data_IF_002050573275
#
_entry.id   IF_002050573275
#
_cell.length_a   1.000
_cell.length_b   1.000
_cell.length_c   1.000
_cell.angle_alpha   90.00
_cell.angle_beta   90.00
_cell.angle_gamma   90.00
#
_symmetry.space_group_name_H-M   'P 1'
#
loop_
_entity.id
_entity.type
_entity.pdbx_description
1 polymer ?
#
# COMPACT_ATOMS: atom_id res chain seq x y z
N UNK A 1 -29.14 -17.70 18.63
CA UNK A 1 -27.67 -17.54 17.87
C UNK A 1 -27.12 -18.41 18.29
N UNK A 2 -26.24 -19.53 18.22
CA UNK A 2 -25.16 -20.37 18.44
C UNK A 2 -23.93 -19.66 18.51
N UNK A 3 -23.08 -19.90 19.65
CA UNK A 3 -21.78 -19.20 19.99
C UNK A 3 -20.90 -20.26 18.81
N UNK A 4 -20.12 -19.33 18.09
CA UNK A 4 -18.97 -19.68 17.70
C UNK A 4 -17.89 -20.12 18.47
N UNK A 5 -17.56 -21.53 18.37
CA UNK A 5 -16.53 -21.90 19.11
C UNK A 5 -15.74 -21.18 19.38
N UNK A 6 -14.69 -21.00 20.74
CA UNK A 6 -13.15 -20.69 20.84
C UNK A 6 -12.26 -21.31 19.82
N UNK A 7 -12.42 -22.74 19.93
CA UNK A 7 -11.53 -23.31 18.64
C UNK A 7 -11.89 -23.03 17.53
N UNK A 8 -13.08 -22.12 16.80
CA UNK A 8 -13.37 -22.26 15.39
C UNK A 8 -12.84 -20.34 15.18
N UNK A 9 -12.82 -19.76 16.40
CA UNK A 9 -11.81 -18.37 16.68
C UNK A 9 -10.53 -19.08 16.55
N UNK A 10 -9.80 -20.09 17.29
CA UNK A 10 -8.25 -20.02 16.93
C UNK A 10 -8.14 -20.52 15.19
N UNK A 11 -9.09 -21.01 14.60
CA UNK A 11 -8.48 -21.35 13.34
C UNK A 11 -8.92 -20.39 12.64
N UNK A 12 -8.86 -19.33 12.81
CA UNK A 12 -8.74 -17.90 11.59
C UNK A 12 -7.86 -18.27 10.78
N UNK A 13 -8.07 -18.59 8.99
CA UNK A 13 -6.71 -18.60 8.89
C UNK A 13 -5.53 -17.37 8.29
N UNK A 14 -4.64 -17.70 8.31
CA UNK A 14 -3.63 -16.21 8.48
C UNK A 14 -4.13 -15.77 7.27
N UNK A 15 -4.63 -16.08 6.20
CA UNK A 15 -5.19 -15.26 5.59
C UNK A 15 -6.48 -14.43 5.30
N UNK A 16 -7.15 -14.57 6.40
CA UNK A 16 -8.50 -13.71 6.76
C UNK A 16 -8.20 -12.88 7.71
N UNK A 17 -7.40 -13.25 8.87
CA UNK A 17 -6.27 -12.41 9.61
C UNK A 17 -5.94 -10.89 8.74
N UNK A 18 -4.98 -11.16 7.79
CA UNK A 18 -4.66 -10.43 6.49
C UNK A 18 -5.94 -9.74 6.17
N UNK A 19 -6.54 -10.63 5.55
CA UNK A 19 -7.43 -9.61 4.98
C UNK A 19 -8.86 -8.96 5.70
N UNK A 20 -8.93 -9.28 6.83
CA UNK A 20 -9.30 -7.98 7.84
C UNK A 20 -8.74 -6.85 8.32
N UNK A 21 -6.96 -7.09 8.52
CA UNK A 21 -6.40 -6.01 8.96
C UNK A 21 -6.25 -5.09 8.04
N UNK A 22 -6.19 -6.04 5.98
CA UNK A 22 -6.38 -4.81 5.87
C UNK A 22 -7.19 -4.33 5.24
N UNK A 23 -8.31 -4.77 5.63
CA UNK A 23 -9.95 -3.94 5.10
C UNK A 23 -9.80 -2.95 6.20
N UNK A 24 -9.58 -3.08 7.72
CA UNK A 24 -9.86 -2.28 8.97
C UNK A 24 -8.53 -1.38 9.37
N UNK A 25 -7.67 -1.90 9.12
CA UNK A 25 -6.67 -1.41 10.26
C UNK A 25 -6.08 -0.43 9.14
N UNK A 26 -5.29 -1.07 8.18
CA UNK A 26 -4.65 -0.64 7.30
C UNK A 26 -4.63 0.23 5.95
N UNK A 27 -5.72 -0.01 5.20
CA UNK A 27 -6.38 0.84 4.11
C UNK A 27 -6.93 2.29 4.96
N UNK A 28 -6.72 3.18 4.39
CA UNK A 28 -6.88 4.69 4.75
C UNK A 28 -7.39 5.27 3.31
N UNK A 29 -8.47 5.88 3.64
CA UNK A 29 -8.76 6.70 2.35
C UNK A 29 -7.86 8.20 2.73
N UNK A 30 -8.12 8.92 1.63
CA UNK A 30 -6.91 9.88 1.09
C UNK A 30 -7.86 11.19 0.74
N UNK A 31 -7.44 12.43 1.21
CA UNK A 31 -7.68 13.64 0.61
C UNK A 31 -7.11 13.41 -1.29
N UNK A 32 -8.26 14.07 -1.77
CA UNK A 32 -8.03 13.95 -3.25
C UNK A 32 -7.47 14.59 -3.83
N UNK A 33 -6.09 14.84 -4.63
CA UNK A 33 -5.28 15.22 -4.68
C UNK A 33 -5.70 16.68 -5.18
N UNK A 34 -6.53 17.22 -5.77
CA UNK A 34 -6.90 18.09 -7.15
C UNK A 34 -8.31 17.89 -7.49
N UNK A 35 -8.53 16.22 -8.42
CA UNK A 35 -9.63 16.46 -8.81
C UNK A 35 -11.20 16.36 -8.32
N UNK A 36 -11.41 17.06 -6.84
CA UNK A 36 -12.58 16.83 -6.41
C UNK A 36 -12.75 18.39 -5.84
N UNK A 37 -13.37 19.39 -6.39
CA UNK A 37 -14.01 20.23 -5.88
C UNK A 37 -15.71 20.32 -5.57
N UNK A 38 -15.91 20.92 -4.74
CA UNK A 38 -15.78 20.70 -3.43
C UNK A 38 -15.20 19.25 -3.05
N UNK A 39 -14.48 19.45 -1.85
CA UNK A 39 -14.21 18.18 -1.41
C UNK A 39 -14.91 17.22 -0.80
N UNK A 40 -16.27 17.82 -0.06
CA UNK A 40 -17.13 17.12 0.26
C UNK A 40 -18.06 16.12 -0.73
N UNK A 41 -18.04 16.32 -2.44
CA UNK A 41 -18.52 15.70 -2.91
C UNK A 41 -17.82 15.07 -3.72
N UNK A 42 -16.38 14.59 -3.55
CA UNK A 42 -15.31 13.77 -4.10
C UNK A 42 -15.91 11.70 -4.33
N UNK A 43 -16.18 11.78 -5.22
CA UNK A 43 -15.97 10.23 -5.08
C UNK A 43 -14.75 9.55 -5.96
N UNK A 44 -13.43 10.01 -5.69
CA UNK A 44 -11.99 9.53 -5.96
C UNK A 44 -12.05 7.92 -4.99
N UNK A 45 -12.26 7.73 -4.70
CA UNK A 45 -12.52 6.64 -3.71
C UNK A 45 -10.99 6.08 -3.55
N UNK A 46 -9.76 6.92 -3.82
CA UNK A 46 -8.39 6.86 -3.77
C UNK A 46 -8.03 6.36 -1.67
N UNK A 47 -7.46 5.45 -2.12
CA UNK A 47 -6.77 4.83 -0.67
C UNK A 47 -5.54 4.41 -0.80
N UNK A 48 -4.82 4.68 0.27
CA UNK A 48 -3.52 3.86 0.65
C UNK A 48 -3.66 2.78 1.78
N UNK A 49 -2.46 2.18 1.66
CA UNK A 49 -2.18 0.76 2.58
C UNK A 49 -0.85 1.52 3.73
N UNK A 50 -1.40 1.15 4.80
CA UNK A 50 -0.29 1.44 5.52
C UNK A 50 0.91 0.21 5.44
N UNK A 51 2.06 0.50 4.67
CA UNK A 51 2.73 -0.05 4.04
C UNK A 51 3.94 -0.98 4.88
N UNK A 52 3.78 0.34 6.01
CA UNK A 52 5.30 -0.60 7.39
C UNK A 52 4.19 -0.75 8.18
N UNK A 53 2.58 -1.34 8.48
CA UNK A 53 2.47 -1.56 9.66
C UNK A 53 2.13 -3.80 8.60
N UNK A 54 1.64 -3.32 7.20
CA UNK A 54 1.77 -4.69 6.89
C UNK A 54 2.62 -5.37 6.66
N UNK A 55 4.20 -4.59 6.59
CA UNK A 55 5.51 -5.21 6.23
C UNK A 55 5.68 -5.75 7.48
N UNK A 56 5.59 -5.04 8.08
CA UNK A 56 5.80 -5.45 10.30
C UNK A 56 4.92 -6.99 10.12
N UNK A 57 3.87 -6.87 9.96
CA UNK A 57 3.18 -8.08 10.54
C UNK A 57 3.47 -9.26 9.55
N UNK A 58 3.74 -9.54 8.41
CA UNK A 58 4.69 -10.31 8.34
C UNK A 58 5.80 -11.12 8.90
N UNK A 59 6.79 -10.08 9.02
CA UNK A 59 7.84 -10.73 9.88
C UNK A 59 7.73 -11.07 11.52
N UNK A 60 6.92 -10.32 11.71
CA UNK A 60 6.06 -10.54 13.13
C UNK A 60 5.88 -12.17 13.51
N UNK A 61 6.45 -12.77 14.91
CA UNK A 61 6.29 -14.06 15.17
C UNK A 61 4.24 -14.15 16.09
N UNK A 62 4.22 -15.28 15.30
CA UNK A 62 2.96 -16.13 15.69
C UNK A 62 2.54 -15.68 17.55
N UNK A 63 2.12 -15.39 17.96
CA UNK A 63 1.95 -15.48 19.56
C UNK A 63 1.80 -16.88 19.55
N UNK A 64 1.26 -17.78 19.12
CA UNK A 64 1.35 -19.26 19.71
C UNK A 64 2.24 -20.50 18.42
N UNK A 65 3.23 -19.63 18.38
CA UNK A 65 3.90 -20.02 17.38
C UNK A 65 5.56 -18.90 17.18
N UNK A 66 5.88 -18.58 18.64
CA UNK A 66 7.11 -18.06 18.52
C UNK A 66 8.33 -17.98 17.32
N UNK A 67 8.75 -19.64 17.10
CA UNK A 67 9.39 -20.11 16.10
C UNK A 67 9.64 -19.54 14.80
N UNK A 68 8.10 -19.01 14.55
CA UNK A 68 7.57 -18.76 12.61
C UNK A 68 6.94 -17.43 12.89
N UNK A 69 7.71 -16.72 11.97
CA UNK A 69 6.87 -15.73 11.69
C UNK A 69 5.57 -15.92 10.55
N UNK A 70 4.46 -14.76 10.55
CA UNK A 70 3.61 -14.90 9.86
C UNK A 70 3.72 -14.89 8.58
N UNK A 71 4.66 -14.63 7.46
CA UNK A 71 4.68 -14.89 6.41
C UNK A 71 5.40 -16.61 6.69
N UNK A 72 6.24 -17.31 7.16
CA UNK A 72 6.08 -18.83 7.29
C UNK A 72 4.81 -19.75 7.43
N UNK A 73 3.98 -19.39 8.59
CA UNK A 73 2.68 -19.88 8.70
C UNK A 73 1.61 -19.86 7.59
N UNK A 74 2.05 -18.63 6.83
CA UNK A 74 1.46 -18.70 5.19
C UNK A 74 1.48 -19.55 4.39
N UNK A 75 2.81 -19.28 3.92
CA UNK A 75 3.47 -20.46 3.28
C UNK A 75 3.11 -21.98 3.55
N UNK A 76 2.86 -22.12 5.27
CA UNK A 76 2.82 -23.56 4.94
C UNK A 76 1.08 -23.52 5.33
N UNK A 77 0.57 -22.77 5.37
CA UNK A 77 -1.22 -23.18 5.51
C UNK A 77 -1.66 -23.19 3.22
N UNK A 78 -0.81 -21.97 2.84
CA UNK A 78 -1.04 -22.03 1.32
C UNK A 78 -0.96 -23.37 0.44
N UNK A 79 -1.87 -23.97 0.18
CA UNK A 79 -1.38 -25.32 -0.63
C UNK A 79 -0.67 -24.81 -1.80
N UNK A 80 0.46 -25.52 -2.41
CA UNK A 80 1.46 -25.05 -3.41
C UNK A 80 0.17 -24.94 -4.46
N UNK A 81 0.47 -24.26 -5.46
CA UNK A 81 -0.85 -24.47 -6.92
C UNK A 81 -0.16 -25.32 -7.89
N UNK A 82 -1.11 -26.04 -8.68
CA UNK A 82 -1.03 -26.99 -9.41
C UNK A 82 -0.13 -26.58 -10.44
N UNK A 83 0.30 -25.65 -10.79
CA UNK A 83 1.37 -25.26 -12.06
C UNK A 83 2.54 -25.11 -11.39
N UNK A 84 2.69 -25.13 -10.22
CA UNK A 84 3.92 -24.98 -9.26
C UNK A 84 5.21 -26.21 -9.57
N UNK A 85 5.86 -25.42 -10.33
CA UNK A 85 7.32 -26.47 -10.58
C UNK A 85 8.30 -26.57 -10.06
N UNK A 86 8.59 -25.24 -9.11
CA UNK A 86 9.50 -24.72 -7.51
C UNK A 86 9.04 -24.13 -6.91
N UNK A 87 9.27 -24.38 -5.57
CA UNK A 87 8.60 -24.17 -4.05
C UNK A 87 9.22 -22.50 -4.17
N UNK A 88 8.54 -21.51 -4.35
CA UNK A 88 9.43 -19.90 -3.65
C UNK A 88 9.98 -20.30 -2.31
N UNK A 89 11.18 -20.28 -2.07
CA UNK A 89 11.56 -20.34 -0.70
C UNK A 89 10.60 -18.94 0.01
N UNK A 90 10.91 -19.27 1.12
CA UNK A 90 10.14 -17.79 2.46
C UNK A 90 11.32 -16.84 2.19
N UNK A 91 12.41 -17.38 1.74
CA UNK A 91 14.01 -15.91 1.84
C UNK A 91 13.50 -15.40 0.71
N UNK A 92 12.63 -16.05 -0.17
CA UNK A 92 12.79 -14.74 -1.79
C UNK A 92 11.82 -13.90 -1.25
N UNK A 93 10.63 -14.56 -1.00
CA UNK A 93 9.61 -13.65 -1.16
C UNK A 93 9.82 -12.20 0.30
N UNK A 94 10.02 -13.51 1.75
CA UNK A 94 9.96 -12.15 2.62
C UNK A 94 11.22 -11.90 2.87
N UNK A 95 12.36 -11.91 2.23
CA UNK A 95 13.73 -11.17 3.17
C UNK A 95 14.62 -10.75 2.00
N UNK A 96 15.64 -9.60 2.06
CA UNK A 96 16.02 -9.30 1.32
C UNK A 96 15.68 -7.84 0.06
N UNK A 97 15.96 -7.39 -0.55
CA UNK A 97 15.81 -6.23 -2.00
C UNK A 97 15.04 -6.42 -2.60
N UNK A 98 14.46 -7.84 -2.71
CA UNK A 98 13.88 -8.38 -4.08
C UNK A 98 12.73 -8.96 -3.13
N UNK A 99 12.46 -8.61 -2.26
CA UNK A 99 10.87 -8.82 -1.19
C UNK A 99 9.92 -8.54 -2.28
N UNK A 100 8.91 -9.60 -1.68
CA UNK A 100 7.30 -9.38 -2.42
C UNK A 100 6.63 -9.20 -1.53
N UNK A 101 7.09 -8.33 -0.59
CA UNK A 101 5.96 -8.76 0.43
C UNK A 101 4.49 -7.35 0.57
N UNK A 102 4.74 -6.80 -0.52
CA UNK A 102 3.81 -5.67 -0.85
C UNK A 102 3.01 -6.28 -1.93
N UNK A 103 3.72 -7.31 -2.93
CA UNK A 103 3.43 -7.32 -3.96
C UNK A 103 2.47 -8.36 -4.26
N UNK A 104 2.61 -9.48 -2.89
CA UNK A 104 2.02 -10.22 -2.38
C UNK A 104 1.06 -10.18 -1.70
N UNK A 105 0.81 -8.89 -0.96
CA UNK A 105 -0.18 -8.62 -0.25
C UNK A 105 -1.19 -7.95 -1.04
N UNK A 106 -1.01 -7.20 -2.16
CA UNK A 106 -1.77 -6.84 -3.18
C UNK A 106 -2.43 -8.21 -3.72
N UNK A 107 -1.71 -9.45 -4.56
CA UNK A 107 -2.02 -10.65 -4.96
C UNK A 107 -3.40 -11.01 -3.65
N UNK A 108 -3.40 -10.92 -2.59
CA UNK A 108 -3.92 -11.60 -1.75
C UNK A 108 -5.12 -10.34 -1.69
N UNK A 109 -4.97 -9.81 -1.98
CA UNK A 109 -6.48 -8.57 -1.62
C UNK A 109 -7.50 -8.90 -3.17
N UNK A 110 -6.52 -9.37 -4.09
CA UNK A 110 -7.21 -9.44 -5.09
C UNK A 110 -7.33 -10.65 -5.76
N UNK A 111 -6.99 -11.91 -4.30
CA UNK A 111 -7.00 -13.46 -4.90
C UNK A 111 -6.53 -14.16 -5.83
N UNK A 112 -5.20 -13.46 -6.02
CA UNK A 112 -4.27 -13.76 -7.20
C UNK A 112 -2.98 -14.27 -6.49
N UNK A 113 -3.16 -14.57 -4.94
CA UNK A 113 -1.85 -14.61 -4.58
C UNK A 113 -1.05 -15.96 -4.83
N UNK A 114 -1.74 -16.65 -5.52
CA UNK A 114 -1.45 -18.57 -5.74
C UNK A 114 -0.32 -18.32 -7.03
N UNK A 115 -0.36 -16.99 -7.45
CA UNK A 115 0.23 -16.57 -8.62
C UNK A 115 1.81 -15.57 -8.12
N UNK A 116 1.81 -15.82 -6.84
CA UNK A 116 3.05 -14.57 -6.30
C UNK A 116 4.76 -15.35 -7.22
N UNK A 117 4.42 -16.81 -7.56
CA UNK A 117 5.87 -17.23 -7.90
C UNK A 117 6.09 -17.05 -9.57
N UNK A 118 5.06 -16.73 -10.31
CA UNK A 118 4.81 -16.21 -11.43
C UNK A 118 5.56 -14.85 -11.41
N UNK A 119 4.65 -13.79 -10.58
CA UNK A 119 5.40 -12.24 -10.33
C UNK A 119 6.64 -12.10 -10.00
N UNK A 120 7.44 -13.43 -9.28
CA UNK A 120 8.59 -13.08 -8.73
C UNK A 120 9.14 -13.67 -9.96
N UNK A 121 8.91 -14.71 -10.84
CA UNK A 121 10.15 -14.71 -11.47
C UNK A 121 10.31 -14.09 -12.99
N UNK A 122 9.17 -13.20 -12.65
CA UNK A 122 8.90 -11.99 -14.05
C UNK A 122 9.66 -10.80 -13.57
N UNK A 123 10.16 -10.97 -12.13
CA UNK A 123 11.07 -10.02 -11.40
C UNK A 123 10.33 -8.67 -10.98
N UNK A 124 9.13 -8.95 -10.49
CA UNK A 124 7.85 -8.34 -10.52
C UNK A 124 8.18 -8.60 -8.74
N UNK A 125 9.00 -7.61 -7.97
CA UNK A 125 9.04 -7.95 -6.73
C UNK A 125 7.96 -6.27 -5.84
N UNK A 126 8.55 -6.04 -4.81
CA UNK A 126 7.89 -4.39 -4.00
C UNK A 126 8.80 -3.91 -4.74
N UNK A 127 9.97 -3.36 -5.41
CA UNK A 127 10.56 -2.20 -5.69
C UNK A 127 10.27 -1.61 -7.74
N UNK A 128 9.56 -3.29 -7.99
CA UNK A 128 8.61 -2.84 -9.24
C UNK A 128 7.54 -2.09 -9.01
N UNK A 129 6.49 -1.92 -7.72
CA UNK A 129 4.98 -1.32 -7.83
C UNK A 129 5.37 0.27 -8.28
N UNK A 130 6.76 1.06 -7.57
CA UNK A 130 7.01 2.30 -7.81
C UNK A 130 7.08 2.64 -9.74
N UNK A 131 7.65 1.82 -10.28
CA UNK A 131 8.49 1.74 -11.62
C UNK A 131 6.68 1.49 -12.50
N UNK A 132 7.42 2.06 -13.63
CA UNK A 132 6.52 1.97 -15.16
C UNK A 132 7.58 1.12 -16.11
N UNK A 133 6.92 -0.43 -15.92
CA UNK A 133 7.98 -1.19 -16.91
C UNK A 133 7.40 -2.01 -17.47
N UNK A 134 7.99 -2.45 -18.58
CA UNK A 134 7.17 -3.75 -19.59
C UNK A 134 6.65 -5.07 -19.05
N UNK A 135 5.76 -5.06 -18.95
CA UNK A 135 4.98 -6.34 -18.18
C UNK A 135 5.00 -7.55 -18.88
N UNK A 136 6.08 -7.70 -20.01
CA UNK A 136 6.06 -8.53 -20.92
C UNK A 136 6.31 -10.09 -20.81
N UNK A 137 7.62 -9.83 -19.69
CA UNK A 137 7.91 -10.79 -18.85
C UNK A 137 6.76 -11.36 -18.27
N UNK A 138 6.00 -10.59 -17.46
CA UNK A 138 5.01 -11.02 -16.70
C UNK A 138 3.89 -11.86 -17.15
N UNK A 139 3.58 -10.99 -18.71
CA UNK A 139 2.62 -11.77 -19.56
C UNK A 139 2.76 -12.93 -20.04
N UNK A 140 3.88 -13.54 -20.14
CA UNK A 140 4.54 -14.57 -20.79
C UNK A 140 4.88 -15.34 -19.57
N UNK A 141 4.66 -15.40 -18.33
CA UNK A 141 4.83 -15.70 -17.33
C UNK A 141 3.54 -16.30 -16.68
N UNK A 142 2.54 -15.50 -16.84
CA UNK A 142 0.94 -15.73 -16.88
C UNK A 142 0.29 -16.39 -17.85
N UNK A 143 0.60 -16.59 -19.22
CA UNK A 143 0.23 -16.95 -20.14
C UNK A 143 0.75 -18.80 -20.26
N UNK A 144 1.31 -19.28 -19.66
CA UNK A 144 1.54 -20.64 -19.46
C UNK A 144 0.52 -21.24 -18.71
N UNK A 145 -0.44 -20.21 -17.81
CA UNK A 145 -1.13 -20.79 -16.48
C UNK A 145 -2.84 -20.33 -16.72
N UNK A 146 -2.42 -19.33 -17.62
CA UNK A 146 -4.02 -18.58 -18.20
C UNK A 146 -4.55 -17.90 -19.42
N UNK A 147 -5.73 -18.06 -19.72
CA UNK A 147 -5.86 -17.50 -20.99
C UNK A 147 -5.37 -15.92 -21.50
N UNK A 148 -5.05 -15.32 -22.43
CA UNK A 148 -4.78 -14.09 -22.89
C UNK A 148 -5.92 -13.32 -22.26
N UNK A 149 -7.34 -13.79 -22.16
CA UNK A 149 -8.23 -12.42 -21.34
C UNK A 149 -8.05 -12.36 -20.01
N UNK A 150 -7.52 -13.59 -19.57
CA UNK A 150 -7.67 -13.51 -17.90
C UNK A 150 -5.99 -12.80 -17.54
N UNK A 151 -4.96 -13.52 -18.14
CA UNK A 151 -3.79 -12.48 -18.02
C UNK A 151 -3.83 -10.98 -18.16
N UNK A 152 -4.88 -10.27 -19.18
CA UNK A 152 -4.65 -9.29 -19.61
C UNK A 152 -5.50 -8.25 -18.12
N UNK A 153 -6.76 -9.03 -17.68
CA UNK A 153 -7.36 -8.52 -16.32
C UNK A 153 -6.62 -8.75 -14.84
N UNK A 154 -6.01 -9.98 -14.78
CA UNK A 154 -4.91 -10.17 -13.88
C UNK A 154 -4.12 -8.49 -13.62
N UNK A 155 -3.27 -8.43 -14.92
CA UNK A 155 -2.21 -7.20 -15.12
C UNK A 155 -2.85 -5.91 -15.01
N UNK A 156 -4.56 -6.15 -15.75
CA UNK A 156 -5.42 -4.51 -15.30
C UNK A 156 -5.59 -4.22 -13.82
N UNK A 157 -5.66 -5.03 -13.15
CA UNK A 157 -5.92 -5.12 -11.85
C UNK A 157 -5.06 -4.76 -10.65
N UNK A 158 -3.98 -5.47 -11.01
CA UNK A 158 -2.67 -4.89 -10.75
C UNK A 158 -2.34 -3.78 -11.02
N UNK A 159 -2.25 -3.28 -11.96
CA UNK A 159 -1.85 -1.86 -12.38
C UNK A 159 -2.60 -0.71 -11.97
N UNK A 160 -4.05 -1.23 -11.73
CA UNK A 160 -5.27 -0.29 -10.78
C UNK A 160 -4.76 -0.41 -10.07
N UNK A 161 -4.67 -1.01 -9.01
CA UNK A 161 -4.51 -1.31 -7.03
C UNK A 161 -3.16 -0.73 -6.86
N UNK A 162 -2.08 -0.98 -7.21
CA UNK A 162 -0.67 -0.88 -7.17
C UNK A 162 0.13 -0.06 -6.08
N UNK A 163 -0.83 1.62 -6.72
CA UNK A 163 -0.54 2.28 -6.13
C UNK A 163 -0.77 2.84 -4.66
N UNK A 164 -1.78 1.91 -4.35
CA UNK A 164 -2.30 2.20 -2.90
C UNK A 164 -1.17 1.51 -1.93
N UNK A 165 -0.64 0.72 -2.48
CA UNK A 165 0.71 -0.14 -1.96
C UNK A 165 1.79 0.37 -2.08
N UNK A 166 2.13 2.07 -2.80
CA UNK A 166 2.94 3.08 -2.92
C UNK A 166 2.95 4.26 -2.16
N UNK A 167 2.58 4.42 -0.91
CA UNK A 167 2.45 5.94 -0.53
C UNK A 167 3.83 6.62 -1.02
N UNK A 168 3.15 7.87 -1.06
CA UNK A 168 4.45 8.72 -1.43
C UNK A 168 5.41 8.79 0.07
N UNK A 169 6.73 8.80 0.23
CA UNK A 169 7.64 8.83 1.30
C UNK A 169 7.59 10.39 1.57
N UNK A 170 7.00 11.17 2.59
CA UNK A 170 7.17 12.43 2.91
C UNK A 170 8.27 13.19 3.62
N UNK A 171 9.56 13.76 2.83
CA UNK A 171 10.79 14.26 3.36
C UNK A 171 10.85 15.72 3.86
N UNK A 172 11.28 16.35 4.81
CA UNK A 172 11.59 17.56 4.70
C UNK A 172 12.24 17.84 3.34
N UNK A 173 11.85 19.41 2.99
CA UNK A 173 12.32 20.08 2.52
C UNK A 173 12.10 19.62 0.58
N UNK A 174 11.20 18.55 1.05
CA UNK A 174 10.35 17.61 -0.41
C UNK A 174 10.35 18.71 -1.63
N UNK A 175 11.34 18.72 -2.58
CA UNK A 175 11.07 19.17 -3.96
C UNK A 175 10.96 18.36 -4.86
N UNK A 176 9.64 17.58 -4.85
CA UNK A 176 9.38 16.62 -5.63
C UNK A 176 8.38 16.99 -6.97
N UNK A 177 9.49 17.35 -8.24
CA UNK A 177 7.71 17.21 -9.51
C UNK A 177 6.95 16.27 -9.14
N UNK A 178 5.37 16.16 -8.64
CA UNK A 178 4.57 14.99 -8.87
C UNK A 178 3.64 15.15 -10.01
N UNK A 179 3.73 15.95 -11.13
CA UNK A 179 2.73 16.20 -12.34
C UNK A 179 2.92 14.68 -13.04
N UNK A 180 1.55 14.78 -13.52
CA UNK A 180 1.58 13.63 -14.39
C UNK A 180 2.11 11.83 -13.46
N UNK A 181 2.27 12.18 -12.17
CA UNK A 181 2.64 10.68 -11.57
C UNK A 181 1.30 10.24 -10.71
N UNK A 182 1.67 8.86 -10.98
CA UNK A 182 -0.10 8.20 -10.54
C UNK A 182 0.35 7.34 -8.77
N UNK A 183 1.42 8.08 -8.66
CA UNK A 183 1.32 8.62 -6.84
C UNK A 183 0.11 8.91 -5.98
N UNK A 184 -0.10 8.25 -4.93
CA UNK A 184 -0.72 8.83 -4.16
C UNK A 184 -0.69 9.54 -2.79
N UNK A 185 -0.68 10.78 -2.72
CA UNK A 185 -0.35 11.18 -1.34
C UNK A 185 -1.01 10.97 -0.36
N UNK A 186 -0.15 10.60 0.59
CA UNK A 186 -0.68 9.92 2.57
C UNK A 186 -1.21 11.08 3.04
N UNK A 187 -2.37 12.04 2.73
CA UNK A 187 -2.64 13.36 3.31
C UNK A 187 -4.41 12.47 3.54
N UNK A 188 -4.91 12.57 4.84
CA UNK A 188 -5.48 12.40 5.44
C UNK A 188 -6.92 13.64 5.11
N UNK A 189 -6.42 14.92 5.41
CA UNK A 189 -7.49 16.25 4.85
C UNK A 189 -6.18 17.01 3.79
N UNK A 190 -6.95 17.77 3.40
CA UNK A 190 -5.94 18.97 2.23
C UNK A 190 -7.70 20.21 2.25
N UNK A 191 -6.53 21.25 2.34
CA UNK A 191 -7.15 22.59 2.66
C UNK A 191 -6.77 23.73 1.41
N UNK A 192 -7.19 23.91 0.41
CA UNK A 192 -6.90 24.65 -0.55
C UNK A 192 -6.83 26.46 0.21
N UNK A 193 -5.46 27.06 0.36
CA UNK A 193 -5.44 28.14 0.93
C UNK A 193 -5.98 29.40 0.49
N UNK A 194 -6.46 31.09 0.45
CA UNK A 194 -6.89 31.40 -0.18
C UNK A 194 -5.61 32.07 -1.26
N UNK A 195 -5.93 32.15 -2.48
CA UNK A 195 -4.80 33.35 -3.31
C UNK A 195 -4.33 34.22 -3.25
N UNK A 196 -3.33 34.32 -2.16
CA UNK A 196 -2.59 35.80 -2.34
C UNK A 196 -1.50 36.13 -3.48
N UNK A 197 -2.00 36.21 -4.55
CA UNK A 197 -1.05 37.11 -5.64
C UNK A 197 0.15 36.09 -6.11
N UNK A 198 0.05 34.93 -6.74
CA UNK A 198 1.26 34.47 -7.07
C UNK A 198 0.80 33.27 -7.96
N UNK A 199 1.65 32.69 -8.74
CA UNK A 199 1.44 31.40 -9.79
C UNK A 199 1.21 29.92 -9.23
N UNK A 200 1.19 30.22 -7.89
CA UNK A 200 1.57 28.57 -7.18
C UNK A 200 0.01 28.43 -6.11
N UNK A 201 -0.49 27.39 -5.85
CA UNK A 201 -1.85 26.84 -5.20
C UNK A 201 -0.70 26.44 -4.13
N UNK A 202 -0.85 26.41 -2.79
CA UNK A 202 -1.09 26.32 -1.87
C UNK A 202 -2.00 25.83 -1.12
N UNK A 203 -1.36 24.31 -0.02
CA UNK A 203 -2.87 23.52 0.32
C UNK A 203 -2.19 23.68 2.02
N UNK A 204 -3.24 23.88 2.94
CA UNK A 204 -2.37 22.49 3.98
C UNK A 204 -3.14 21.29 3.93
N UNK A 205 -2.43 20.19 4.52
CA UNK A 205 -2.83 18.82 4.57
C UNK A 205 -2.61 18.33 5.78
N UNK A 206 -3.41 17.56 6.28
CA UNK A 206 -2.86 17.02 7.60
C UNK A 206 -2.26 15.15 6.90
N UNK A 207 -1.32 14.34 7.89
CA UNK A 207 -0.79 13.55 7.56
C UNK A 207 -0.58 12.65 8.95
N UNK A 208 -0.85 11.52 8.62
CA UNK A 208 -1.00 10.51 10.25
C UNK A 208 0.33 10.49 10.56
N UNK A 209 1.05 10.51 11.75
CA UNK A 209 2.20 10.58 12.39
C UNK A 209 2.49 8.99 11.79
N UNK A 210 2.26 8.23 11.75
CA UNK A 210 2.72 6.79 11.55
C UNK A 210 2.97 6.49 10.06
N UNK A 211 2.74 7.47 9.21
CA UNK A 211 3.05 7.46 7.38
C UNK A 211 4.25 8.47 7.45
N UNK A 212 5.00 9.45 7.97
CA UNK A 212 6.17 9.90 8.39
C UNK A 212 7.20 9.37 8.67
N UNK A 213 7.89 8.47 8.33
CA UNK A 213 8.85 8.43 8.44
C UNK A 213 10.39 8.94 8.30
N UNK A 214 10.31 9.90 8.04
CA UNK A 214 11.58 11.17 8.16
C UNK A 214 11.66 12.11 9.08
N UNK A 215 12.41 11.82 9.94
CA UNK A 215 12.56 11.81 11.05
C UNK A 215 12.96 13.48 11.64
N UNK A 216 13.82 14.34 10.74
CA UNK A 216 13.47 15.97 10.50
C UNK A 216 12.13 16.02 10.51
N UNK A 217 11.21 15.45 9.15
CA UNK A 217 10.09 16.08 9.20
C UNK A 217 9.25 15.67 10.09
N UNK A 218 9.41 14.66 11.28
CA UNK A 218 8.79 14.38 12.40
C UNK A 218 8.81 15.19 13.13
N UNK A 219 10.46 15.93 13.21
CA UNK A 219 10.47 16.68 14.64
C UNK A 219 10.41 18.02 14.44
N UNK A 220 10.19 18.41 12.77
CA UNK A 220 9.47 19.51 12.87
C UNK A 220 7.65 19.79 12.65
N UNK A 221 7.23 18.51 12.82
CA UNK A 221 6.11 18.61 13.24
C UNK A 221 5.52 18.34 14.30
N UNK A 222 6.73 17.89 15.17
CA UNK A 222 6.42 17.85 16.73
C UNK A 222 5.12 18.62 17.40
N UNK A 223 4.97 19.90 17.14
CA UNK A 223 4.46 20.99 17.45
C UNK A 223 2.71 21.63 17.13
N UNK A 224 3.00 20.55 16.14
CA UNK A 224 1.09 20.70 15.12
C UNK A 224 0.90 19.22 15.20
N UNK A 225 1.33 18.48 16.19
CA UNK A 225 0.81 17.30 16.50
C UNK A 225 -0.83 17.23 17.02
N UNK A 226 -2.05 16.74 16.71
CA UNK A 226 -3.16 16.60 17.14
C UNK A 226 -3.74 15.46 16.83
N UNK A 227 -5.09 15.14 17.76
CA UNK A 227 -5.71 13.64 17.70
C UNK A 227 -6.86 13.97 17.11
N UNK A 228 -7.07 13.31 15.59
CA UNK A 228 -7.96 13.39 14.95
C UNK A 228 -8.96 11.97 15.29
N UNK A 229 -10.29 11.76 15.33
CA UNK A 229 -11.03 10.70 15.89
C UNK A 229 -11.26 9.65 14.52
N UNK A 230 -10.71 9.85 13.65
CA UNK A 230 -11.16 8.64 12.31
C UNK A 230 -9.69 8.40 12.65
N UNK A 231 -8.27 9.26 12.50
CA UNK A 231 -6.66 9.25 11.81
C UNK A 231 -5.94 9.05 12.61
N UNK A 232 -6.35 9.49 14.14
CA UNK A 232 -5.38 9.03 15.17
C UNK A 232 -4.45 10.21 15.25
N UNK A 233 -3.52 10.11 15.81
CA UNK A 233 -2.48 11.14 16.15
C UNK A 233 -1.54 11.96 14.50
N UNK A 234 -2.50 13.13 14.33
CA UNK A 234 -2.29 14.01 13.19
C UNK A 234 -1.31 14.95 12.99
N UNK A 235 -0.77 15.22 12.10
CA UNK A 235 0.03 16.79 12.06
C UNK A 235 -0.14 17.55 10.72
N UNK A 236 -0.02 18.78 10.83
CA UNK A 236 -0.18 19.85 9.61
C UNK A 236 1.07 19.96 9.48
N UNK A 237 1.87 19.73 8.48
CA UNK A 237 3.07 20.61 7.69
C UNK A 237 3.26 22.24 8.62
N UNK A 238 3.93 22.64 8.65
CA UNK A 238 4.09 24.06 9.19
C UNK A 238 4.69 24.71 7.97
N UNK A 239 3.65 25.37 7.16
CA UNK A 239 3.44 26.73 6.39
C UNK A 239 4.99 25.89 5.34
N UNK A 240 4.80 24.68 5.05
CA UNK A 240 5.69 23.88 4.38
C UNK A 240 5.12 24.43 2.88
N UNK A 241 5.78 25.98 1.92
CA UNK A 241 5.43 26.04 0.42
C UNK A 241 5.62 24.84 -0.76
N UNK A 242 4.13 24.15 -0.97
CA UNK A 242 4.04 22.69 -1.58
C UNK A 242 4.88 24.21 -3.37
N UNK A 243 5.70 24.58 -3.01
CA UNK A 243 5.87 25.12 -4.36
C UNK A 243 6.11 24.21 -5.55
N UNK A 244 5.60 24.39 -6.45
CA UNK A 244 5.43 23.73 -7.97
C UNK A 244 4.79 22.13 -7.97
N UNK A 245 4.54 21.27 -6.67
CA UNK A 245 3.70 20.21 -6.96
C UNK A 245 2.86 19.95 -7.61
N UNK A 246 1.74 20.99 -7.77
CA UNK A 246 0.41 20.90 -8.75
C UNK A 246 0.04 22.09 -9.39
N UNK A 247 0.55 22.15 -10.95
CA UNK A 247 0.27 23.36 -11.89
C UNK A 247 -1.16 22.35 -12.28
N UNK A 248 -2.07 23.19 -12.41
CA UNK A 248 -2.98 22.55 -13.27
C UNK A 248 -2.92 22.88 -15.05
N UNK A 249 -3.04 21.96 -15.76
CA UNK A 249 -3.45 21.95 -16.87
C UNK A 249 -4.41 20.97 -17.12
#
# INVERSE_FOLDING_TARGET
>A
MPAVSQEQKRRQRIEDEFKYLLQSAWTRPVACQNECQPPHKCSCRRKIVHVYALERWWIEHHPESPEQTRGHRFLDETPPAPHRTFQVRYQNIFTGDQSCRRVLSLLLEQGYHHLIDRFYRADVNDRYLMRSQDDQNLRESLLEVHSRKEVDRIIQDFHRDKWAYCPLNLTLDMDVNLHGTKVILPFCDKIKLPEKGGTASIYWVAVQKDLITDTALTDALQKSLYKDDEFGEVSFPVRTPLRHILNDT
#
